data_IF_920032712951
#
_entry.id   IF_920032712951
#
_cell.length_a   1.000
_cell.length_b   1.000
_cell.length_c   1.000
_cell.angle_alpha   90.00
_cell.angle_beta   90.00
_cell.angle_gamma   90.00
#
_symmetry.space_group_name_H-M   'P 1'
#
loop_
_entity.id
_entity.type
_entity.pdbx_description
1 polymer ?
#
# COMPACT_ATOMS: atom_id res chain seq x y z
N UNK A 1 17.65 16.17 8.14
CA UNK A 1 16.62 15.78 8.43
C UNK A 1 16.61 14.07 9.10
N UNK A 2 16.11 14.12 10.15
CA UNK A 2 16.40 12.67 10.68
C UNK A 2 15.19 12.30 10.89
N UNK A 3 14.61 11.49 10.61
CA UNK A 3 13.25 10.94 10.93
C UNK A 3 13.11 9.52 12.39
N UNK A 4 12.74 10.25 13.73
CA UNK A 4 11.74 9.87 14.29
C UNK A 4 11.02 9.02 14.39
N UNK A 5 10.00 9.17 13.81
CA UNK A 5 8.54 8.46 13.58
C UNK A 5 8.58 8.48 12.32
N UNK A 6 7.94 7.77 11.17
CA UNK A 6 6.81 7.51 10.43
C UNK A 6 5.67 6.94 10.41
N UNK A 7 4.62 7.55 10.02
CA UNK A 7 3.14 6.76 10.48
C UNK A 7 2.14 7.14 8.89
N UNK A 8 1.61 5.86 8.23
CA UNK A 8 0.16 6.02 7.74
C UNK A 8 -0.56 6.18 8.39
N UNK A 9 -1.63 6.36 7.83
CA UNK A 9 -2.71 7.59 8.68
C UNK A 9 -3.70 6.51 8.33
N UNK A 10 -5.10 5.91 8.59
CA UNK A 10 -6.26 5.23 7.81
C UNK A 10 -6.79 6.00 7.01
N UNK A 11 -6.11 7.14 6.76
CA UNK A 11 -6.62 8.18 5.19
C UNK A 11 -5.74 8.16 4.31
N UNK A 12 -4.86 7.61 4.66
CA UNK A 12 -3.43 7.03 3.72
C UNK A 12 -2.71 8.41 3.47
N UNK A 13 -2.46 8.90 4.55
CA UNK A 13 -1.91 10.47 4.60
C UNK A 13 -0.43 9.58 5.31
N UNK A 14 0.19 10.51 5.32
CA UNK A 14 1.77 10.42 5.74
C UNK A 14 1.98 11.42 6.85
N UNK A 15 2.10 10.95 8.11
CA UNK A 15 2.65 12.10 9.93
C UNK A 15 3.90 11.25 9.42
N UNK A 16 4.70 12.33 10.08
CA UNK A 16 6.53 12.33 10.52
C UNK A 16 6.68 13.05 11.62
N UNK A 17 7.72 12.56 12.39
CA UNK A 17 8.17 13.49 13.28
C UNK A 17 9.95 12.86 13.50
N UNK A 18 10.47 13.51 12.78
CA UNK A 18 11.99 14.41 12.37
C UNK A 18 12.63 15.80 13.84
N UNK A 19 14.04 15.36 13.55
CA UNK A 19 14.63 16.55 13.85
C UNK A 19 15.13 17.54 12.60
N UNK A 20 15.20 18.83 13.30
CA UNK A 20 15.46 19.59 11.99
C UNK A 20 16.75 19.76 12.22
N UNK A 21 17.82 20.45 11.55
CA UNK A 21 19.06 20.92 11.27
C UNK A 21 19.60 21.66 12.65
N UNK A 22 18.59 22.08 13.88
CA UNK A 22 18.82 22.98 14.89
C UNK A 22 18.79 22.16 16.11
N UNK A 23 18.10 20.33 15.56
CA UNK A 23 17.84 19.43 16.49
C UNK A 23 16.57 19.55 17.38
N UNK A 24 15.95 20.61 17.08
CA UNK A 24 14.08 20.75 17.17
C UNK A 24 13.32 19.71 16.80
N UNK A 25 12.68 18.85 17.77
CA UNK A 25 11.19 17.92 17.38
C UNK A 25 10.36 18.67 16.61
N UNK A 26 10.06 18.28 15.16
CA UNK A 26 8.74 18.79 14.08
C UNK A 26 8.20 17.46 13.91
N UNK A 27 7.01 17.84 14.11
CA UNK A 27 5.80 16.93 14.10
C UNK A 27 4.92 18.04 12.85
N UNK A 28 4.98 16.47 11.40
CA UNK A 28 4.18 17.08 10.34
C UNK A 28 2.92 15.96 10.03
N UNK A 29 1.90 16.60 9.84
CA UNK A 29 0.90 15.74 9.21
C UNK A 29 0.73 16.02 7.83
N UNK A 30 0.21 15.29 7.47
CA UNK A 30 0.30 14.95 5.51
C UNK A 30 -1.21 15.36 5.27
N UNK A 31 -1.34 15.98 4.33
CA UNK A 31 -2.57 16.22 3.80
C UNK A 31 -3.19 15.46 2.27
N UNK A 32 -2.17 14.61 1.77
CA UNK A 32 -1.92 14.37 0.30
C UNK A 32 -1.79 12.92 0.41
N UNK A 33 -2.55 12.01 -0.47
CA UNK A 33 -2.61 10.38 -0.18
C UNK A 33 -1.04 10.21 -0.54
N UNK A 34 -1.12 8.82 0.24
CA UNK A 34 0.75 8.37 -0.22
C UNK A 34 1.15 7.61 -1.53
N UNK A 35 1.72 7.71 -2.36
CA UNK A 35 1.87 7.00 -3.21
C UNK A 35 2.43 5.75 -2.94
N UNK A 36 2.16 4.83 -3.90
CA UNK A 36 1.84 3.47 -4.26
C UNK A 36 3.34 2.81 -3.71
N UNK A 37 4.41 3.12 -4.06
CA UNK A 37 5.58 2.84 -4.05
C UNK A 37 6.33 3.00 -1.97
N UNK A 38 5.84 3.85 -1.20
CA UNK A 38 5.99 4.16 -0.13
C UNK A 38 5.20 2.99 0.62
N UNK A 39 3.91 3.04 0.20
CA UNK A 39 2.86 1.68 0.71
C UNK A 39 3.58 0.40 -0.08
N UNK A 40 4.33 0.45 -0.75
CA UNK A 40 5.02 -0.81 -0.72
C UNK A 40 6.18 -1.03 -0.04
N UNK A 41 7.05 -0.06 0.40
CA UNK A 41 8.04 -0.16 1.19
C UNK A 41 7.82 -0.05 2.08
N UNK A 42 6.52 -0.11 3.22
CA UNK A 42 6.01 -0.31 4.50
C UNK A 42 5.51 -1.24 4.30
N UNK A 43 4.76 -2.19 3.56
CA UNK A 43 4.34 -3.53 3.09
C UNK A 43 5.79 -4.41 3.08
N UNK A 44 6.88 -3.86 2.69
CA UNK A 44 7.69 -4.85 2.86
C UNK A 44 7.95 -5.28 4.35
N UNK A 45 7.89 -4.68 5.23
CA UNK A 45 7.94 -4.63 6.64
C UNK A 45 7.14 -5.77 7.05
N UNK A 46 5.93 -6.22 6.50
CA UNK A 46 5.04 -7.52 6.98
C UNK A 46 5.85 -8.80 7.70
N UNK A 47 6.55 -8.95 6.84
CA UNK A 47 7.27 -10.31 7.06
C UNK A 47 8.28 -9.95 8.05
N UNK A 48 8.58 -9.04 8.39
CA UNK A 48 9.39 -8.82 9.34
C UNK A 48 9.17 -8.28 10.67
N UNK A 49 8.01 -7.82 10.77
CA UNK A 49 6.69 -7.72 12.10
C UNK A 49 6.51 -9.22 12.15
N UNK A 50 5.98 -9.97 11.77
CA UNK A 50 5.16 -11.41 11.81
C UNK A 50 6.60 -12.44 12.52
N UNK A 51 7.84 -11.97 11.77
CA UNK A 51 9.15 -12.39 12.11
C UNK A 51 9.10 -12.37 13.68
N UNK A 52 9.38 -11.33 13.93
CA UNK A 52 9.90 -10.55 15.44
C UNK A 52 8.63 -11.09 16.39
N UNK A 53 7.72 -11.00 16.00
CA UNK A 53 6.38 -11.05 16.48
C UNK A 53 5.91 -12.48 17.05
N UNK A 54 6.74 -13.40 16.57
CA UNK A 54 6.50 -14.75 16.68
C UNK A 54 5.07 -15.12 16.18
N UNK A 55 4.55 -14.64 15.11
CA UNK A 55 2.67 -15.07 14.55
C UNK A 55 3.27 -16.27 13.88
N UNK A 56 2.19 -16.86 14.42
CA UNK A 56 1.53 -18.54 14.02
C UNK A 56 2.10 -18.65 12.31
N UNK A 57 1.67 -17.57 11.62
CA UNK A 57 1.75 -17.45 9.96
C UNK A 57 3.01 -17.42 9.63
N UNK A 58 4.16 -17.20 10.56
CA UNK A 58 5.61 -16.78 10.20
C UNK A 58 6.64 -18.22 11.24
N UNK A 59 5.54 -19.06 12.09
CA UNK A 59 6.09 -20.32 12.54
C UNK A 59 6.97 -20.89 11.66
N UNK A 60 8.29 -21.61 11.62
CA UNK A 60 8.93 -22.22 10.68
C UNK A 60 9.46 -22.30 9.30
N UNK A 61 9.15 -20.87 9.13
CA UNK A 61 9.32 -20.08 7.88
C UNK A 61 10.24 -19.09 7.99
N UNK A 62 11.01 -18.70 6.86
CA UNK A 62 12.24 -17.80 6.33
C UNK A 62 11.36 -16.59 5.95
N UNK A 63 12.17 -15.61 5.87
CA UNK A 63 11.98 -14.40 4.95
C UNK A 63 11.25 -13.96 3.78
N UNK A 64 12.14 -15.07 2.82
CA UNK A 64 11.95 -15.12 1.36
C UNK A 64 10.61 -16.08 0.80
N UNK A 65 10.36 -16.99 1.83
CA UNK A 65 9.00 -17.74 2.18
C UNK A 65 7.94 -16.71 2.24
N UNK A 66 7.69 -16.38 3.56
CA UNK A 66 7.04 -15.46 3.24
C UNK A 66 6.59 -14.17 2.35
N UNK A 67 7.58 -13.54 1.95
CA UNK A 67 8.32 -12.91 1.28
C UNK A 67 7.21 -13.08 -0.16
N UNK A 68 7.72 -14.10 -1.11
CA UNK A 68 6.55 -15.14 -1.58
C UNK A 68 5.39 -15.37 -1.67
N UNK A 69 4.99 -15.08 -0.64
CA UNK A 69 3.05 -15.02 -0.46
C UNK A 69 2.92 -13.98 -0.82
N UNK A 70 3.30 -12.56 -1.04
CA UNK A 70 3.18 -11.54 -1.45
C UNK A 70 2.85 -11.50 -2.92
N UNK A 71 2.82 -12.63 -3.88
CA UNK A 71 2.98 -12.40 -5.04
C UNK A 71 1.90 -13.35 -5.66
N UNK A 72 1.62 -14.42 -4.56
CA UNK A 72 0.61 -15.76 -4.74
C UNK A 72 -0.92 -14.96 -4.21
N UNK A 73 -1.63 -14.12 -4.98
CA UNK A 73 -2.97 -13.87 -4.99
C UNK A 73 -3.82 -14.72 -4.38
N UNK A 74 -4.48 -15.28 -3.78
CA UNK A 74 -5.46 -16.53 -2.90
C UNK A 74 -5.25 -17.05 -1.86
N UNK A 75 -3.46 -17.38 -1.25
CA UNK A 75 -3.18 -17.62 0.14
C UNK A 75 -3.84 -16.82 1.33
N UNK A 76 -5.07 -17.90 2.04
CA UNK A 76 -5.63 -17.06 3.09
C UNK A 76 -4.80 -17.25 4.17
N UNK A 77 -3.58 -17.83 4.45
CA UNK A 77 -2.55 -17.61 5.31
C UNK A 77 -0.94 -16.81 4.97
N UNK A 78 -1.13 -15.77 4.26
CA UNK A 78 -0.43 -14.88 3.87
C UNK A 78 -0.67 -13.75 4.99
N UNK A 79 0.72 -13.53 5.34
CA UNK A 79 1.05 -12.31 6.27
C UNK A 79 0.15 -11.23 6.10
N UNK A 80 0.72 -11.19 4.90
CA UNK A 80 0.00 -9.55 4.43
C UNK A 80 -1.22 -9.76 4.12
N UNK A 81 -2.19 -10.30 3.96
CA UNK A 81 -3.83 -10.52 4.18
C UNK A 81 -3.86 -9.96 5.47
N UNK A 82 -3.20 -10.78 6.70
CA UNK A 82 -3.69 -10.33 7.87
C UNK A 82 -3.11 -9.68 8.75
N UNK A 83 -1.91 -8.88 8.39
CA UNK A 83 -1.44 -7.90 8.78
C UNK A 83 -0.76 -6.65 8.49
N UNK A 84 -0.66 -5.84 9.00
CA UNK A 84 -0.23 -4.25 8.36
C UNK A 84 0.94 -3.69 9.19
N UNK A 85 1.77 -3.17 8.55
CA UNK A 85 2.58 -1.92 9.24
C UNK A 85 2.33 -0.82 8.73
N UNK A 86 1.78 0.43 10.13
CA UNK A 86 1.39 1.73 9.66
C UNK A 86 2.28 2.81 10.58
N UNK A 87 3.53 2.21 11.30
CA UNK A 87 4.31 2.93 11.77
C UNK A 87 5.67 2.44 12.59
N UNK A 88 6.49 2.96 11.55
CA UNK A 88 8.13 2.65 12.01
C UNK A 88 8.54 3.87 13.02
N UNK A 89 9.15 3.44 14.16
CA UNK A 89 10.21 4.20 15.30
C UNK A 89 11.29 3.99 15.68
N UNK A 90 11.76 5.20 15.26
CA UNK A 90 13.54 5.04 14.53
C UNK A 90 14.10 5.99 16.03
N UNK A 91 15.18 5.14 16.76
CA UNK A 91 16.03 6.57 17.45
C UNK A 91 16.77 7.03 17.02
N UNK A 92 17.67 8.18 17.52
CA UNK A 92 18.53 8.84 17.24
C UNK A 92 19.79 8.27 16.40
N UNK A 93 20.22 8.64 15.09
CA UNK A 93 21.10 8.16 14.72
C UNK A 93 20.44 6.60 13.94
N UNK A 94 19.52 6.92 13.61
CA UNK A 94 18.69 5.76 12.93
C UNK A 94 19.35 4.34 13.25
N UNK A 95 19.65 4.25 14.39
CA UNK A 95 20.51 2.43 15.19
C UNK A 95 19.89 2.05 15.35
N UNK A 96 18.05 2.26 15.87
CA UNK A 96 17.60 1.22 16.31
C UNK A 96 15.92 1.63 15.85
N UNK A 97 15.19 0.44 15.39
CA UNK A 97 14.18 0.67 15.31
C UNK A 97 12.66 -0.52 15.73
N UNK A 98 11.92 0.08 15.81
CA UNK A 98 10.47 -0.59 15.99
C UNK A 98 9.56 -0.53 15.23
N UNK A 99 8.57 -1.75 14.84
CA UNK A 99 7.26 -1.32 13.97
C UNK A 99 6.16 -1.43 14.77
N UNK A 100 5.70 -1.15 14.61
CA UNK A 100 3.62 -0.99 15.02
C UNK A 100 2.71 -0.83 13.34
N UNK A 101 1.63 -2.11 14.24
CA UNK A 101 0.59 -2.42 12.84
C UNK A 101 -0.50 -2.92 13.54
N UNK A 102 -1.26 -3.48 12.48
CA UNK A 102 -2.38 -4.06 12.98
C UNK A 102 -1.96 -5.47 12.38
N UNK A 103 -2.98 -6.22 13.16
CA UNK A 103 -3.59 -7.83 13.00
C UNK A 103 -5.14 -8.14 13.04
N UNK A 104 -5.30 -8.50 11.85
CA UNK A 104 -6.68 -9.11 12.07
C UNK A 104 -7.02 -10.73 12.59
N UNK A 105 -7.48 -10.59 13.61
CA UNK A 105 -8.08 -12.09 13.89
C UNK A 105 -8.79 -13.10 12.95
N UNK A 106 -8.89 -14.31 12.99
CA UNK A 106 -10.11 -15.12 12.60
C UNK A 106 -11.12 -14.99 12.79
N UNK A 107 -11.73 -14.11 14.29
CA UNK A 107 -12.85 -13.80 14.40
C UNK A 107 -13.41 -12.03 13.43
N UNK A 108 -12.37 -12.00 12.70
CA UNK A 108 -12.39 -10.15 11.99
C UNK A 108 -12.11 -9.19 13.38
N UNK A 109 -11.41 -9.66 14.50
CA UNK A 109 -11.20 -8.61 15.31
C UNK A 109 -10.21 -7.98 14.79
N UNK A 110 -9.72 -6.73 14.93
CA UNK A 110 -8.14 -6.11 14.86
C UNK A 110 -7.12 -6.00 15.91
N UNK A 111 -6.57 -6.25 16.52
CA UNK A 111 -5.55 -5.91 17.47
C UNK A 111 -4.27 -5.34 17.23
N UNK A 112 -3.80 -4.30 18.04
CA UNK A 112 -2.24 -3.89 17.89
C UNK A 112 -1.12 -5.03 18.12
N UNK A 113 -0.35 -4.92 17.24
CA UNK A 113 0.95 -5.74 17.51
C UNK A 113 2.41 -4.69 16.99
N UNK A 114 2.66 -5.14 18.09
CA UNK A 114 4.07 -3.94 17.91
C UNK A 114 5.50 -5.22 18.46
N UNK A 115 6.19 -4.37 17.25
CA UNK A 115 7.31 -5.02 17.50
C UNK A 115 8.75 -4.96 18.65
N UNK A 116 9.55 -5.76 19.33
CA UNK A 116 10.74 -5.42 20.11
C UNK A 116 11.46 -3.96 19.08
N UNK A 117 12.13 -3.22 20.17
CA UNK A 117 13.17 -2.07 19.29
C UNK A 117 14.66 -3.09 19.61
N UNK A 118 14.96 -3.26 17.78
CA UNK A 118 16.32 -3.70 17.23
C UNK A 118 17.04 -2.59 17.18
N UNK A 119 18.42 -3.00 17.51
CA UNK A 119 19.39 -2.56 17.37
C UNK A 119 20.11 -2.86 16.28
N UNK A 120 20.60 -1.82 15.02
CA UNK A 120 21.14 -2.15 13.75
C UNK A 120 22.75 -3.35 14.26
N UNK A 121 23.65 -3.17 15.56
CA UNK A 121 24.21 -3.70 16.00
C UNK A 121 24.02 -5.29 16.59
N UNK A 122 22.68 -5.51 16.89
CA UNK A 122 21.93 -6.83 17.49
C UNK A 122 21.71 -7.68 16.48
N UNK A 123 22.39 -7.74 15.76
CA UNK A 123 22.32 -9.07 14.58
C UNK A 123 22.16 -10.59 15.05
N UNK A 124 22.36 -10.69 16.56
CA UNK A 124 22.38 -11.95 17.21
C UNK A 124 20.83 -12.08 17.48
N UNK A 125 20.18 -10.87 17.55
CA UNK A 125 18.44 -10.91 18.08
C UNK A 125 17.61 -11.21 17.16
N UNK A 126 17.91 -10.99 15.68
CA UNK A 126 17.09 -11.52 14.59
C UNK A 126 17.79 -11.65 13.42
N UNK A 127 17.64 -12.71 12.73
CA UNK A 127 18.97 -13.43 11.83
C UNK A 127 18.52 -12.39 10.86
N UNK A 128 17.44 -12.05 10.28
CA UNK A 128 17.04 -10.87 9.15
C UNK A 128 17.72 -9.43 9.73
N UNK A 129 18.34 -9.09 10.80
CA UNK A 129 18.53 -7.28 10.63
C UNK A 129 18.91 -6.68 9.77
N UNK A 130 20.06 -6.83 8.83
CA UNK A 130 20.06 -6.80 7.90
C UNK A 130 19.26 -5.56 6.49
N UNK A 131 18.30 -6.80 6.50
CA UNK A 131 17.51 -6.85 5.43
C UNK A 131 16.32 -5.94 5.84
N UNK A 132 15.94 -6.08 7.15
CA UNK A 132 15.64 -4.69 7.82
C UNK A 132 15.51 -3.74 8.35
N UNK A 133 16.97 -3.35 7.84
CA UNK A 133 17.28 -2.14 8.49
C UNK A 133 17.28 -1.70 6.73
N UNK A 134 17.47 -2.46 5.75
CA UNK A 134 17.63 -2.01 3.96
C UNK A 134 16.05 -1.59 4.01
N UNK A 135 14.94 -2.69 4.36
CA UNK A 135 13.62 -2.24 4.06
C UNK A 135 13.36 -0.67 4.79
N UNK A 136 13.62 -0.59 5.93
CA UNK A 136 13.75 0.86 6.83
C UNK A 136 13.88 2.02 6.10
N UNK A 137 15.33 1.67 5.37
CA UNK A 137 15.88 3.11 4.61
C UNK A 137 14.95 3.23 3.49
N UNK A 138 14.37 2.09 2.72
CA UNK A 138 13.92 2.15 1.67
C UNK A 138 12.76 3.24 2.01
N UNK A 139 11.88 2.89 2.94
CA UNK A 139 10.59 3.48 3.57
C UNK A 139 11.07 5.39 4.00
N UNK A 140 12.20 5.66 4.52
CA UNK A 140 13.04 6.85 4.94
C UNK A 140 13.07 7.27 3.54
N UNK A 141 13.41 6.57 2.55
CA UNK A 141 13.79 7.31 0.99
C UNK A 141 12.06 7.79 0.59
N UNK A 142 11.89 7.13 0.73
CA UNK A 142 10.48 7.47 0.02
C UNK A 142 9.47 8.53 0.95
N UNK A 143 9.10 8.33 1.97
CA UNK A 143 9.05 9.40 3.34
C UNK A 143 9.55 10.55 2.74
N UNK A 144 11.05 10.94 2.57
CA UNK A 144 11.71 11.63 1.87
C UNK A 144 11.16 12.51 0.43
N UNK A 145 10.83 11.84 0.04
CA UNK A 145 10.50 12.14 -1.63
C UNK A 145 9.32 12.81 -0.95
N UNK A 146 7.92 11.91 -0.47
CA UNK A 146 7.14 12.52 -0.69
C UNK A 146 6.73 13.86 0.38
N UNK A 147 7.53 14.48 1.35
CA UNK A 147 7.92 15.88 1.89
C UNK A 147 8.85 16.93 0.70
N UNK A 148 9.76 16.63 -0.12
CA UNK A 148 10.70 16.98 0.02
C UNK A 148 10.70 17.39 -1.71
N UNK A 149 10.06 16.10 -2.54
CA UNK A 149 9.60 16.21 -3.66
C UNK A 149 8.01 16.02 -4.46
N UNK A 150 7.24 16.59 -3.16
CA UNK A 150 5.72 15.95 -3.19
C UNK A 150 5.57 15.01 -4.55
N UNK A 151 6.29 13.37 -4.28
CA UNK A 151 5.54 12.46 -4.77
C UNK A 151 4.63 11.74 -3.88
N UNK A 152 3.18 12.28 -4.40
CA UNK A 152 1.89 12.07 -4.00
C UNK A 152 1.30 11.36 -4.51
N UNK A 153 0.39 10.04 -3.93
CA UNK A 153 -0.86 9.30 -4.68
C UNK A 153 -1.68 9.90 -5.50
N UNK A 154 -2.25 9.65 -6.49
CA UNK A 154 -3.71 10.31 -6.31
C UNK A 154 -5.30 9.66 -5.86
N UNK A 155 -5.70 10.74 -5.62
CA UNK A 155 -6.71 10.22 -4.54
C UNK A 155 -8.30 9.64 -5.65
N UNK A 156 -8.80 8.23 -5.00
CA UNK A 156 -9.47 8.01 -5.91
C UNK A 156 -10.27 8.90 -6.12
N UNK A 157 -11.11 9.24 -7.35
CA UNK A 157 -12.00 10.74 -7.55
C UNK A 157 -11.30 11.56 -8.50
N UNK A 158 -9.63 12.20 -8.14
CA UNK A 158 -8.85 12.93 -8.72
C UNK A 158 -8.70 12.28 -10.32
N UNK A 159 -9.03 11.21 -11.14
CA UNK A 159 -8.81 10.82 -12.35
C UNK A 159 -10.04 11.65 -13.26
N UNK A 160 -10.07 13.15 -13.18
CA UNK A 160 -10.58 13.72 -14.38
C UNK A 160 -9.76 13.46 -15.87
N UNK A 161 -10.70 12.23 -16.52
CA UNK A 161 -10.47 11.66 -17.81
C UNK A 161 -11.06 12.60 -18.98
N UNK A 162 -11.27 13.79 -18.50
CA UNK A 162 -11.52 14.68 -19.41
C UNK A 162 -10.47 15.87 -19.68
N UNK A 163 -9.36 15.83 -18.99
CA UNK A 163 -8.25 16.35 -19.31
C UNK A 163 -7.82 15.94 -20.74
N UNK A 164 -7.45 14.67 -21.37
CA UNK A 164 -6.45 15.00 -22.42
C UNK A 164 -6.97 13.37 -22.71
N UNK A 165 -7.85 13.99 -23.88
CA UNK A 165 -8.56 12.94 -24.83
C UNK A 165 -7.70 13.01 -25.95
N UNK A 166 -6.52 12.43 -26.41
CA UNK A 166 -5.80 12.53 -27.90
C UNK A 166 -6.70 12.25 -28.87
N UNK A 167 -7.61 11.79 -28.61
CA UNK A 167 -9.02 11.73 -29.87
C UNK A 167 -10.44 11.80 -29.87
N UNK A 168 -9.88 14.00 -29.00
CA UNK A 168 -10.90 15.25 -29.76
C UNK A 168 -10.68 15.49 -31.38
N UNK A 169 -10.05 14.48 -31.94
CA UNK A 169 -10.46 14.89 -33.78
C UNK A 169 -11.89 14.64 -33.58
N UNK A 170 -12.86 16.12 -33.90
CA UNK A 170 -13.61 16.61 -34.23
C UNK A 170 -14.03 15.69 -35.60
N UNK A 171 -14.92 14.20 -35.87
CA UNK A 171 -15.38 13.78 -36.40
C UNK A 171 -16.29 14.45 -37.19
N UNK A 172 -15.94 15.64 -38.18
CA UNK A 172 -16.96 16.21 -38.87
C UNK A 172 -18.07 15.24 -39.30
N UNK A 173 -18.91 15.36 -39.05
CA UNK A 173 -20.21 14.51 -39.83
C UNK A 173 -20.60 14.49 -41.08
N UNK A 174 -19.46 14.33 -42.36
CA UNK A 174 -19.41 14.46 -43.26
C UNK A 174 -18.62 13.50 -43.59
N UNK A 175 -18.25 12.23 -43.40
CA UNK A 175 -17.89 10.72 -44.04
C UNK A 175 -18.18 9.40 -43.21
N UNK A 176 -19.90 9.80 -43.35
CA UNK A 176 -20.13 8.40 -43.28
C UNK A 176 -20.98 7.74 -44.17
N UNK A 177 -19.93 6.78 -45.02
CA UNK A 177 -20.74 6.07 -45.86
C UNK A 177 -21.70 5.13 -45.87
N UNK A 178 -23.05 5.51 -45.99
CA UNK A 178 -24.34 4.75 -45.85
C UNK A 178 -24.33 3.72 -46.39
N UNK A 179 -23.98 2.16 -45.18
CA UNK A 179 -24.00 1.28 -45.80
C UNK A 179 -25.51 0.95 -45.66
N UNK A 180 -26.20 0.55 -46.93
CA UNK A 180 -27.80 0.20 -46.91
C UNK A 180 -27.59 -1.40 -46.54
N UNK A 181 -27.86 -1.63 -45.43
CA UNK A 181 -28.62 -3.30 -45.18
C UNK A 181 -29.46 -3.63 -45.40
N UNK A 182 -30.18 -3.60 -47.05
CA UNK A 182 -30.87 -4.45 -47.27
C UNK A 182 -31.62 -6.00 -46.86
N UNK A 183 -32.57 -5.81 -46.50
CA UNK A 183 -33.53 -6.91 -45.78
C UNK A 183 -32.87 -8.14 -45.36
N UNK A 184 -34.32 -8.29 -43.70
CA UNK A 184 -34.25 -8.97 -43.46
C UNK A 184 -35.84 -8.85 -42.12
N UNK A 185 -36.76 -9.45 -42.90
CA UNK A 185 -37.97 -10.21 -42.45
C UNK A 185 -38.39 -10.18 -40.78
N UNK A 186 -39.25 -9.05 -40.38
CA UNK A 186 -39.91 -9.46 -38.60
C UNK A 186 -40.24 -10.84 -38.45
N UNK A 187 -39.91 -11.31 -37.58
CA UNK A 187 -40.68 -12.88 -37.32
C UNK A 187 -41.72 -12.28 -35.98
N UNK A 188 -42.97 -12.84 -36.04
CA UNK A 188 -44.19 -12.76 -35.44
C UNK A 188 -44.09 -12.70 -33.72
N UNK A 189 -44.42 -12.61 -33.09
CA UNK A 189 -44.49 -12.31 -31.52
C UNK A 189 -45.75 -13.55 -31.01
N UNK A 190 -45.72 -14.32 -30.36
CA UNK A 190 -46.71 -15.22 -30.54
C UNK A 190 -47.37 -15.22 -29.64
N UNK A 191 -49.11 -14.89 -29.54
CA UNK A 191 -49.98 -14.31 -28.40
C UNK A 191 -49.95 -15.24 -27.67
N UNK A 192 -50.00 -14.85 -26.46
CA UNK A 192 -50.37 -15.32 -25.23
C UNK A 192 -52.31 -16.05 -24.92
N UNK A 193 -52.23 -16.90 -25.26
CA UNK A 193 -53.34 -17.63 -25.03
C UNK A 193 -54.24 -17.16 -23.52
N UNK A 194 -54.84 -17.23 -23.01
CA UNK A 194 -55.58 -17.18 -21.41
C UNK A 194 -56.34 -18.80 -21.65
N UNK A 195 -56.04 -19.26 -20.34
CA UNK A 195 -56.79 -20.52 -20.02
C UNK A 195 -58.24 -19.87 -18.64
N UNK A 196 -58.70 -20.28 -19.13
CA UNK A 196 -60.03 -19.71 -18.33
C UNK A 196 -60.11 -21.45 -16.93
#
# INVERSE_FOLDING_TARGET
MEFQKIQITKKNTLNVVFKDDAGNLVTVVGGNVIHKDLKQAMNALIPHIALMTEQREAENRTLKQLEADRIQDGNSRSVFRLMTVDTITLSEEEKSVSLAGCRILQNGMVIKVESPQLNSADVESYDYCNELFLAVEAVTYEAKLYWQEAKWGIKEGDLDFAADDPFDGKVTSDQVPEVSIDGKKKAGRPKKQKVA
#
